data_IF_853606566964
#
_entry.id   IF_853606566964
#
_cell.length_a   1.000
_cell.length_b   1.000
_cell.length_c   1.000
_cell.angle_alpha   90.00
_cell.angle_beta   90.00
_cell.angle_gamma   90.00
#
_symmetry.space_group_name_H-M   'P 1'
#
loop_
_entity.id
_entity.type
_entity.pdbx_description
1 polymer ?
#
# COMPACT_ATOMS: atom_id res chain seq x y z
N UNK A 1 -19.02 -12.34 4.92
CA UNK A 1 -18.06 -11.05 4.62
C UNK A 1 -17.92 -10.39 6.02
N UNK A 2 -17.11 -10.58 6.91
CA UNK A 2 -16.71 -10.14 8.10
C UNK A 2 -16.71 -8.51 7.72
N UNK A 3 -17.92 -7.72 8.62
CA UNK A 3 -18.23 -7.03 9.14
C UNK A 3 -16.96 -6.12 10.06
N UNK A 4 -16.58 -5.06 9.26
CA UNK A 4 -15.61 -4.46 10.66
C UNK A 4 -16.43 -2.93 10.45
N UNK A 5 -16.71 -3.04 12.23
CA UNK A 5 -17.32 -1.52 12.24
C UNK A 5 -16.47 -0.41 12.48
N UNK A 6 -16.56 0.26 11.64
CA UNK A 6 -15.98 1.89 11.26
C UNK A 6 -15.31 2.72 12.44
N UNK A 7 -15.55 2.33 13.67
CA UNK A 7 -14.93 2.80 14.90
C UNK A 7 -13.71 2.65 15.09
N UNK A 8 -13.46 0.39 14.63
CA UNK A 8 -12.24 -0.28 14.92
C UNK A 8 -11.45 0.16 13.92
N UNK A 9 -12.09 0.08 12.60
CA UNK A 9 -11.11 0.99 11.27
C UNK A 9 -10.77 2.37 11.16
N UNK A 10 -11.36 3.09 11.78
CA UNK A 10 -10.83 4.39 12.18
C UNK A 10 -9.54 4.05 13.52
N UNK A 11 -9.87 3.40 14.71
CA UNK A 11 -8.57 3.44 15.56
C UNK A 11 -7.23 2.71 15.09
N UNK A 12 -7.47 1.79 13.84
CA UNK A 12 -6.46 0.83 13.22
C UNK A 12 -5.51 2.13 12.16
N UNK A 13 -6.54 3.08 11.36
CA UNK A 13 -5.90 4.12 10.81
C UNK A 13 -5.20 4.56 11.45
N UNK A 14 -5.42 5.47 12.55
CA UNK A 14 -4.96 6.23 13.31
C UNK A 14 -3.57 5.06 14.13
N UNK A 15 -3.56 4.35 14.57
CA UNK A 15 -2.73 3.72 14.90
C UNK A 15 -1.33 3.28 13.90
N UNK A 16 -1.66 3.67 13.07
CA UNK A 16 -0.94 3.12 11.67
C UNK A 16 -0.48 5.05 11.41
N UNK A 17 -0.64 5.57 11.84
CA UNK A 17 -0.58 6.96 11.57
C UNK A 17 -0.66 7.26 10.19
N UNK A 18 -1.94 6.91 9.65
CA UNK A 18 -2.54 7.08 8.05
C UNK A 18 -1.63 6.41 7.21
N UNK A 19 -0.69 5.99 7.52
CA UNK A 19 0.16 4.18 6.52
C UNK A 19 -0.18 3.37 6.54
N UNK A 20 -0.54 3.04 5.57
CA UNK A 20 -0.72 1.34 5.26
C UNK A 20 0.60 0.31 5.28
N UNK A 21 0.81 -0.20 6.40
CA UNK A 21 1.43 -1.35 6.99
C UNK A 21 2.45 -1.81 5.91
N UNK A 22 1.07 -2.52 4.77
CA UNK A 22 2.06 -3.38 3.70
C UNK A 22 2.64 -2.28 3.04
N UNK A 23 2.34 -1.10 2.31
CA UNK A 23 2.43 0.00 1.66
C UNK A 23 3.26 0.78 1.60
N UNK A 24 3.43 1.30 2.72
CA UNK A 24 4.25 2.35 3.75
C UNK A 24 3.51 3.55 2.64
N UNK A 25 2.91 3.95 1.56
CA UNK A 25 2.43 4.60 1.16
C UNK A 25 0.98 5.67 2.44
N UNK A 26 1.08 6.85 2.22
CA UNK A 26 0.19 7.81 2.81
C UNK A 26 -1.08 7.61 1.85
N UNK A 27 -1.87 8.07 2.62
CA UNK A 27 -3.94 7.91 2.02
C UNK A 27 -3.75 8.58 0.35
N UNK A 28 -2.77 10.13 1.78
CA UNK A 28 -2.92 11.56 0.54
C UNK A 28 -2.01 11.38 -0.29
N UNK A 29 -1.04 10.39 -0.68
CA UNK A 29 -0.28 9.93 -2.08
C UNK A 29 -0.46 9.52 -3.07
N UNK A 30 -2.10 8.81 -3.13
CA UNK A 30 -2.80 8.42 -3.86
C UNK A 30 -2.73 8.37 -5.69
N UNK A 31 -2.21 10.01 -5.60
CA UNK A 31 -1.87 10.93 -6.74
C UNK A 31 -0.44 10.90 -7.45
N UNK A 32 0.32 9.92 -6.34
CA UNK A 32 1.98 9.91 -6.85
C UNK A 32 2.07 8.43 -7.53
N UNK A 33 1.03 7.19 -6.96
CA UNK A 33 1.29 5.87 -7.30
C UNK A 33 -0.04 5.55 -7.70
N UNK A 34 0.03 4.69 -8.99
CA UNK A 34 -0.79 3.43 -9.33
C UNK A 34 -0.04 2.22 -8.84
N UNK A 35 -0.96 1.36 -8.98
CA UNK A 35 -0.72 -0.27 -8.42
C UNK A 35 -0.75 -0.88 -9.75
N UNK A 36 -0.10 -1.75 -10.00
CA UNK A 36 -0.44 -2.70 -11.03
C UNK A 36 -0.10 -4.37 -10.83
N UNK A 37 -0.75 -4.95 -10.32
CA UNK A 37 -1.03 -5.80 -9.40
C UNK A 37 -0.09 -5.82 -8.42
N UNK A 38 1.51 -6.54 -8.42
CA UNK A 38 2.43 -6.43 -7.04
C UNK A 38 3.46 -5.24 -7.04
N UNK A 39 3.28 -4.59 -8.47
CA UNK A 39 4.16 -2.96 -8.69
C UNK A 39 3.63 -1.93 -8.20
N UNK A 40 4.33 -1.15 -7.40
CA UNK A 40 3.99 0.49 -7.25
C UNK A 40 4.63 0.97 -8.42
N UNK A 41 3.81 1.77 -9.33
CA UNK A 41 4.01 2.54 -10.60
C UNK A 41 3.96 4.28 -9.79
N UNK A 42 5.17 4.40 -9.96
CA UNK A 42 5.70 6.30 -9.61
C UNK A 42 4.91 7.23 -11.14
N UNK A 43 3.53 8.11 -10.51
CA UNK A 43 3.05 8.82 -11.47
C UNK A 43 4.29 10.37 -11.67
N UNK A 44 4.85 10.19 -11.05
CA UNK A 44 5.13 11.94 -11.18
C UNK A 44 6.68 11.66 -9.92
N UNK A 45 7.70 12.49 -10.45
CA UNK A 45 8.42 13.44 -9.86
C UNK A 45 9.18 12.66 -8.50
N UNK A 46 7.94 13.00 -7.46
CA UNK A 46 8.29 12.59 -6.00
C UNK A 46 7.84 11.20 -6.02
N UNK A 47 7.35 10.90 -6.65
CA UNK A 47 6.48 9.09 -6.37
C UNK A 47 8.09 8.27 -6.92
N UNK A 48 8.23 9.12 -7.90
CA UNK A 48 9.63 8.06 -8.37
C UNK A 48 10.80 8.12 -7.10
N UNK A 49 11.24 8.91 -6.74
CA UNK A 49 11.91 9.51 -5.49
C UNK A 49 11.33 8.77 -4.38
N UNK A 50 10.48 8.71 -4.08
CA UNK A 50 9.73 8.09 -3.07
C UNK A 50 9.57 6.27 -3.63
N UNK A 51 9.86 5.91 -4.39
CA UNK A 51 9.77 4.54 -4.86
C UNK A 51 11.09 3.84 -4.78
N UNK A 52 12.04 5.31 -4.96
CA UNK A 52 13.62 4.93 -4.89
C UNK A 52 14.06 4.46 -3.62
N UNK A 53 13.69 5.74 -2.65
CA UNK A 53 14.48 6.10 -1.28
C UNK A 53 13.70 4.97 -0.37
N UNK A 54 12.64 4.35 -0.84
CA UNK A 54 11.68 3.71 0.35
C UNK A 54 11.52 1.82 -0.22
N UNK A 55 12.28 2.03 -1.29
CA UNK A 55 12.50 0.74 -1.97
C UNK A 55 11.25 -0.20 -2.09
N UNK A 56 10.48 0.75 -2.13
CA UNK A 56 8.72 0.27 -2.42
C UNK A 56 8.55 -1.48 -3.03
N UNK A 57 9.54 -1.19 -4.06
CA UNK A 57 9.24 -2.61 -5.38
C UNK A 57 10.43 -3.09 -5.09
N UNK A 58 11.07 -3.92 -3.75
CA UNK A 58 12.34 -4.37 -3.65
C UNK A 58 11.59 -5.47 -3.26
N UNK A 59 12.61 -6.56 -3.83
CA UNK A 59 12.40 -8.02 -4.41
C UNK A 59 11.71 -8.65 -2.82
N UNK A 60 11.83 -8.34 -1.74
CA UNK A 60 10.82 -9.03 -0.58
C UNK A 60 9.46 -8.95 -0.66
N UNK A 61 9.36 -7.37 -0.66
CA UNK A 61 7.83 -6.46 -1.09
C UNK A 61 7.19 -7.04 -2.69
N UNK A 62 8.27 -7.21 -3.12
CA UNK A 62 7.20 -7.81 -4.88
C UNK A 62 6.70 -9.42 -4.25
N UNK A 63 7.54 -10.40 -3.85
CA UNK A 63 7.75 -11.29 -3.56
C UNK A 63 6.11 -11.99 -2.43
N UNK A 64 5.85 -11.21 -1.29
CA UNK A 64 4.82 -10.93 -0.81
C UNK A 64 4.13 -10.38 -1.47
N UNK A 65 3.10 -9.30 -1.91
CA UNK A 65 2.71 -8.75 -2.51
C UNK A 65 2.10 -9.55 -3.70
N UNK A 66 3.08 -10.06 -4.45
CA UNK A 66 2.55 -11.63 -5.44
C UNK A 66 1.98 -12.63 -4.63
N UNK A 67 1.96 -13.07 -3.48
CA UNK A 67 1.10 -13.69 -2.76
C UNK A 67 -0.27 -13.21 -2.13
N UNK A 68 -0.15 -11.94 -1.85
CA UNK A 68 -1.19 -11.52 -1.74
C UNK A 68 -2.40 -11.39 -2.62
N UNK A 69 -1.84 -10.59 -3.95
CA UNK A 69 -2.69 -10.57 -5.20
C UNK A 69 -3.32 -11.93 -5.65
N UNK A 70 -2.91 -13.26 -5.40
CA UNK A 70 -3.35 -14.18 -5.46
C UNK A 70 -3.59 -14.95 -4.75
N UNK A 71 -4.85 -14.56 -3.34
CA UNK A 71 -5.53 -14.48 -2.44
C UNK A 71 -6.55 -13.22 -2.49
N UNK A 72 -5.96 -12.56 -3.34
CA UNK A 72 -6.97 -11.60 -3.30
C UNK A 72 -7.33 -10.31 -2.38
N UNK A 73 -6.60 -9.96 -1.30
CA UNK A 73 -5.96 -9.05 -0.06
C UNK A 73 -4.94 -8.19 -0.72
N UNK A 74 -4.41 -8.05 -1.92
CA UNK A 74 -4.14 -6.91 -2.41
C UNK A 74 -4.19 -6.47 -3.71
N UNK A 75 -5.10 -5.05 -4.06
CA UNK A 75 -4.89 -4.37 -2.79
C UNK A 75 -5.54 -4.26 -1.83
N UNK A 76 -5.55 -3.88 -0.17
CA UNK A 76 -6.81 -4.10 0.28
C UNK A 76 -8.01 -3.10 0.53
N UNK A 77 -9.09 -3.94 0.77
CA UNK A 77 -10.07 -3.09 0.39
C UNK A 77 -10.49 -1.98 1.56
#
# INVERSE_FOLDING_TARGET
>A
MTYISEILRREVIECAEYRCEYCLIHQADSKHFRLDGAVIIPMTPEGRVTVFLLKLNDQIRLRARRILVGVGRYPPK
#
